data_IF_854237123729
#
_entry.id   IF_854237123729
#
_cell.length_a   1.000
_cell.length_b   1.000
_cell.length_c   1.000
_cell.angle_alpha   90.00
_cell.angle_beta   90.00
_cell.angle_gamma   90.00
#
_symmetry.space_group_name_H-M   'P 1'
#
loop_
_entity.id
_entity.type
_entity.pdbx_description
1 polymer ?
#
# COMPACT_ATOMS: atom_id res chain seq x y z
N UNK A 1 -3.00 -22.07 18.83
CA UNK A 1 -3.68 -21.68 17.89
C UNK A 1 -2.94 -21.96 16.13
N UNK A 2 -3.41 -22.82 15.41
CA UNK A 2 -2.13 -22.58 14.18
C UNK A 2 -2.15 -21.21 13.55
N UNK A 3 -1.07 -21.19 12.76
CA UNK A 3 -0.69 -19.67 12.24
C UNK A 3 -1.26 -19.54 11.66
N UNK A 4 -2.08 -19.61 10.61
CA UNK A 4 -3.08 -19.03 9.47
C UNK A 4 -4.24 -18.67 10.06
N UNK A 5 -4.75 -19.36 11.14
CA UNK A 5 -5.74 -19.12 11.80
C UNK A 5 -6.08 -17.91 12.54
N UNK A 6 -4.47 -17.39 13.06
CA UNK A 6 -4.35 -16.29 13.89
C UNK A 6 -4.59 -15.31 12.75
N UNK A 7 -3.32 -15.58 11.84
CA UNK A 7 -3.76 -14.59 10.64
C UNK A 7 -5.10 -14.02 9.94
N UNK A 8 -5.70 -14.84 9.92
CA UNK A 8 -7.55 -14.86 8.97
C UNK A 8 -8.21 -14.25 10.39
N UNK A 9 -7.91 -14.51 11.73
CA UNK A 9 -8.95 -13.69 12.91
C UNK A 9 -7.93 -12.14 12.96
N UNK A 10 -7.06 -11.99 12.76
CA UNK A 10 -6.86 -10.36 12.71
C UNK A 10 -6.75 -9.87 11.69
N UNK A 11 -6.71 -10.56 10.47
CA UNK A 11 -7.39 -9.78 9.25
C UNK A 11 -8.75 -9.37 9.57
N UNK A 12 -9.63 -10.47 10.04
CA UNK A 12 -11.37 -10.52 9.86
C UNK A 12 -11.60 -9.39 11.15
N UNK A 13 -10.82 -9.00 11.97
CA UNK A 13 -11.13 -8.31 12.66
C UNK A 13 -10.88 -6.66 11.94
N UNK A 14 -9.75 -6.36 11.52
CA UNK A 14 -9.39 -5.38 10.91
C UNK A 14 -10.87 -4.76 10.08
N UNK A 15 -10.99 -5.65 9.30
CA UNK A 15 -12.10 -5.81 8.01
C UNK A 15 -13.16 -5.20 8.60
N UNK A 16 -13.53 -6.73 9.57
CA UNK A 16 -15.12 -5.92 10.28
C UNK A 16 -15.17 -5.00 10.74
N UNK A 17 -14.17 -3.99 11.55
CA UNK A 17 -14.17 -2.85 11.89
C UNK A 17 -14.20 -2.09 10.87
N UNK A 18 -13.27 -2.00 9.88
CA UNK A 18 -13.45 -0.88 8.51
C UNK A 18 -14.91 -1.16 7.96
N UNK A 19 -15.28 -2.38 7.76
CA UNK A 19 -16.94 -2.42 7.28
C UNK A 19 -17.98 -1.82 8.48
N UNK A 20 -17.68 -0.94 9.41
CA UNK A 20 -18.58 -0.82 10.16
C UNK A 20 -18.20 1.12 10.61
N UNK A 21 -16.91 1.18 10.30
CA UNK A 21 -16.64 2.96 10.79
C UNK A 21 -16.50 3.31 9.37
N UNK A 22 -16.01 2.65 8.26
CA UNK A 22 -15.36 3.25 6.92
C UNK A 22 -14.10 4.22 6.95
N UNK A 23 -14.38 4.36 7.92
CA UNK A 23 -13.02 5.96 8.34
C UNK A 23 -12.04 5.50 7.13
N UNK A 24 -11.40 4.92 7.33
CA UNK A 24 -9.92 4.43 6.75
C UNK A 24 -10.03 4.24 5.03
N UNK A 25 -10.96 3.66 4.59
CA UNK A 25 -11.25 3.68 3.21
C UNK A 25 -11.97 4.70 2.96
N UNK A 26 -12.33 5.81 3.51
CA UNK A 26 -13.15 7.12 3.02
C UNK A 26 -12.05 8.06 2.57
N UNK A 27 -11.50 8.12 3.78
CA UNK A 27 -10.42 9.12 4.35
C UNK A 27 -9.54 9.07 3.03
N UNK A 28 -8.54 7.63 2.72
CA UNK A 28 -8.03 7.39 1.94
C UNK A 28 -8.35 7.32 0.41
N UNK A 29 -9.42 7.07 0.01
CA UNK A 29 -10.43 7.54 -1.19
C UNK A 29 -10.45 8.42 -1.75
N UNK A 30 -11.20 9.19 -0.44
CA UNK A 30 -11.44 10.97 -0.85
C UNK A 30 -9.94 11.68 -1.13
N UNK A 31 -8.32 11.52 -0.12
CA UNK A 31 -7.73 12.17 -0.53
C UNK A 31 -6.92 11.37 -2.02
N UNK A 32 -6.84 10.15 -2.42
CA UNK A 32 -6.62 9.86 -3.64
C UNK A 32 -7.59 10.21 -4.71
N UNK A 33 -9.20 10.30 -4.52
CA UNK A 33 -9.49 10.98 -5.77
C UNK A 33 -9.30 12.01 -5.73
N UNK A 34 -8.84 13.28 -4.90
CA UNK A 34 -8.57 14.49 -4.93
C UNK A 34 -7.53 14.91 -5.39
N UNK A 35 -6.45 13.94 -5.33
CA UNK A 35 -5.12 14.07 -6.20
C UNK A 35 -5.13 13.37 -6.95
N UNK A 36 -6.29 12.57 -7.89
CA UNK A 36 -6.28 12.16 -9.46
C UNK A 36 -6.54 13.64 -9.68
N UNK A 37 -7.57 14.03 -9.33
CA UNK A 37 -8.51 15.10 -10.05
C UNK A 37 -7.49 16.71 -9.86
N UNK A 38 -7.07 16.90 -8.68
CA UNK A 38 -5.78 17.97 -8.74
C UNK A 38 -4.90 17.85 -10.24
N UNK A 39 -4.10 17.02 -10.66
CA UNK A 39 -3.23 16.50 -11.22
C UNK A 39 -3.74 16.51 -12.35
N UNK A 40 -5.08 15.86 -12.92
CA UNK A 40 -5.75 15.79 -14.15
C UNK A 40 -6.05 17.12 -14.55
N UNK A 41 -6.45 18.26 -13.56
CA UNK A 41 -6.90 19.72 -13.98
C UNK A 41 -5.52 20.33 -14.55
N UNK A 42 -4.43 19.52 -13.74
CA UNK A 42 -3.50 20.40 -13.86
C UNK A 42 -2.23 20.18 -15.25
N UNK A 43 -2.76 18.82 -15.07
CA UNK A 43 -1.70 18.42 -16.22
C UNK A 43 -2.07 17.68 -18.01
N UNK A 44 -3.93 17.62 -17.88
CA UNK A 44 -4.41 17.21 -18.57
C UNK A 44 -4.78 18.10 -19.61
N UNK A 45 -3.95 18.48 -20.74
CA UNK A 45 -4.53 19.38 -22.04
C UNK A 45 -5.07 19.36 -23.37
N UNK A 46 -6.51 19.00 -23.68
CA UNK A 46 -6.66 18.78 -24.87
C UNK A 46 -7.07 17.18 -24.84
N UNK A 47 -7.44 16.85 -23.69
CA UNK A 47 -7.87 15.55 -23.76
C UNK A 47 -6.73 14.60 -23.56
N UNK A 48 -5.59 15.12 -23.82
CA UNK A 48 -4.30 14.07 -24.12
C UNK A 48 -3.15 14.35 -22.82
N UNK A 49 -3.07 13.37 -21.57
CA UNK A 49 -1.60 13.61 -20.80
C UNK A 49 -0.93 12.69 -21.09
N UNK A 50 0.77 12.71 -20.95
CA UNK A 50 1.46 12.22 -21.23
C UNK A 50 1.46 10.87 -20.34
N UNK A 51 1.85 9.63 -21.42
CA UNK A 51 1.67 8.27 -20.51
C UNK A 51 2.75 8.31 -19.57
N UNK A 52 3.49 8.93 -19.38
CA UNK A 52 4.25 8.98 -18.00
C UNK A 52 4.30 9.74 -16.73
N UNK A 53 3.11 10.72 -16.79
CA UNK A 53 2.53 11.50 -15.85
C UNK A 53 1.54 10.74 -15.54
N UNK A 54 0.53 10.00 -15.87
CA UNK A 54 -0.77 9.18 -15.89
C UNK A 54 0.21 7.83 -14.65
N UNK A 55 1.20 7.26 -15.31
CA UNK A 55 1.69 6.20 -14.42
C UNK A 55 2.52 6.89 -13.00
N UNK A 56 3.06 7.96 -13.29
CA UNK A 56 3.24 8.88 -11.74
C UNK A 56 1.99 9.40 -11.18
N UNK A 57 1.42 9.68 -11.12
CA UNK A 57 0.08 10.19 -10.66
C UNK A 57 -0.64 8.77 -9.74
N UNK A 58 -0.70 7.85 -10.71
CA UNK A 58 -1.30 6.54 -10.06
C UNK A 58 -0.19 6.45 -8.48
N UNK A 59 1.22 5.87 -9.12
CA UNK A 59 1.75 5.62 -7.78
C UNK A 59 1.94 6.28 -6.91
N UNK A 60 1.97 8.11 -7.21
CA UNK A 60 1.55 9.25 -6.07
C UNK A 60 0.00 8.97 -5.15
N UNK A 61 -0.71 8.74 -6.34
CA UNK A 61 -1.98 8.76 -5.13
C UNK A 61 -2.26 7.31 -4.34
N UNK A 62 -1.12 6.04 -4.86
CA UNK A 62 -1.38 4.69 -4.06
C UNK A 62 -0.40 5.33 -3.08
N UNK A 63 0.53 5.80 -3.21
CA UNK A 63 1.62 5.75 -1.67
C UNK A 63 0.80 6.97 -0.66
N UNK A 64 0.04 8.29 -0.83
CA UNK A 64 -0.43 9.04 -0.24
C UNK A 64 -1.62 8.37 0.35
N UNK A 65 -1.86 7.56 -0.08
CA UNK A 65 -3.40 6.88 -0.03
C UNK A 65 -2.80 5.66 1.33
N UNK A 66 -1.89 5.28 0.83
CA UNK A 66 -1.21 4.05 1.96
C UNK A 66 -0.85 4.07 3.11
N UNK A 67 -0.18 6.01 3.13
CA UNK A 67 0.74 6.55 4.21
C UNK A 67 -0.62 6.62 5.07
N UNK A 68 -2.02 7.17 4.51
CA UNK A 68 -2.88 7.50 4.86
C UNK A 68 -3.63 6.39 5.63
N UNK A 69 -3.55 4.93 4.92
CA UNK A 69 -4.22 3.82 5.27
C UNK A 69 -3.72 3.88 6.83
N UNK A 70 -2.43 3.38 6.96
CA UNK A 70 -1.36 3.02 7.60
C UNK A 70 -1.49 4.25 8.93
N UNK A 71 -1.40 5.17 8.78
CA UNK A 71 -1.80 6.31 10.20
C UNK A 71 -2.79 6.21 10.63
N UNK A 72 -4.08 5.86 9.93
CA UNK A 72 -5.65 5.85 10.46
C UNK A 72 -5.67 3.88 11.42
N UNK A 73 -5.19 3.31 10.41
CA UNK A 73 -5.43 1.97 11.16
C UNK A 73 -4.31 1.63 12.36
N UNK A 74 -3.02 2.07 12.56
CA UNK A 74 -2.37 2.46 13.92
C UNK A 74 -3.21 3.02 15.16
N UNK A 75 -3.80 4.18 14.15
CA UNK A 75 -3.87 5.41 15.17
C UNK A 75 -5.39 5.00 16.02
N UNK A 76 -6.11 3.97 15.19
CA UNK A 76 -7.24 3.51 15.81
C UNK A 76 -6.92 2.17 16.99
N UNK A 77 -5.57 1.48 16.69
CA UNK A 77 -5.37 0.12 17.37
C UNK A 77 -4.55 0.83 18.75
N UNK A 78 -3.64 1.77 18.62
CA UNK A 78 -3.54 2.31 19.98
C UNK A 78 -4.39 3.19 20.44
N UNK A 79 -5.27 3.88 20.36
CA UNK A 79 -6.56 4.28 20.92
C UNK A 79 -7.33 3.30 21.85
N UNK A 80 -7.21 2.07 21.00
CA UNK A 80 -8.05 1.04 22.00
C UNK A 80 -7.02 0.26 23.07
N UNK A 81 -5.66 0.61 22.68
CA UNK A 81 -5.17 -0.46 23.03
C UNK A 81 -4.85 -1.80 22.64
N UNK A 82 -5.13 -1.80 21.42
CA UNK A 82 -5.39 -3.16 21.05
C UNK A 82 -4.42 -3.80 20.05
N UNK A 83 -3.32 -3.69 19.99
CA UNK A 83 -2.14 -4.08 19.60
C UNK A 83 -1.27 -4.18 21.01
N UNK A 84 -1.64 -3.90 21.78
CA UNK A 84 -1.18 -4.11 23.22
C UNK A 84 -2.16 -5.35 23.68
N UNK A 85 -2.90 -5.65 24.16
CA UNK A 85 -3.82 -6.36 24.14
C UNK A 85 -3.54 -7.92 23.50
N UNK A 86 -2.95 -8.02 22.07
CA UNK A 86 -2.97 -8.77 21.20
C UNK A 86 -1.39 -9.06 21.14
N UNK A 87 -0.30 -8.38 21.84
CA UNK A 87 0.51 -8.92 21.95
C UNK A 87 0.89 -9.93 23.33
N UNK A 88 -0.22 -9.43 24.20
CA UNK A 88 -0.62 -10.35 25.52
C UNK A 88 -1.05 -11.87 25.26
N UNK A 89 -1.55 -11.84 24.32
CA UNK A 89 -1.74 -13.22 23.43
C UNK A 89 -0.97 -14.34 23.36
N UNK A 90 -1.57 -15.86 24.05
CA UNK A 90 -0.17 -16.88 23.57
C UNK A 90 -0.50 -17.10 22.37
N UNK A 91 0.48 -16.40 21.41
CA UNK A 91 0.22 -16.27 19.91
C UNK A 91 1.22 -15.58 19.12
N UNK A 92 2.09 -16.35 18.49
CA UNK A 92 3.22 -15.99 17.56
C UNK A 92 2.88 -14.64 16.91
N UNK A 93 4.14 -13.94 17.31
CA UNK A 93 4.13 -12.51 17.25
C UNK A 93 4.47 -12.07 15.69
N UNK A 94 4.73 -13.30 14.88
CA UNK A 94 4.95 -13.14 12.99
C UNK A 94 3.56 -13.49 12.34
N UNK A 95 2.69 -14.15 13.22
CA UNK A 95 1.21 -14.12 13.15
C UNK A 95 0.47 -12.87 13.08
N UNK A 96 0.83 -12.37 13.55
CA UNK A 96 0.28 -11.00 14.29
C UNK A 96 0.44 -9.98 12.87
N UNK A 97 1.71 -9.86 12.66
CA UNK A 97 2.36 -9.02 11.68
C UNK A 97 1.90 -9.39 10.21
N UNK A 98 1.36 -10.72 10.32
CA UNK A 98 1.51 -10.95 8.60
C UNK A 98 -0.95 -10.99 8.52
N UNK A 99 -1.42 -10.73 9.65
CA UNK A 99 -2.52 -10.63 9.62
C UNK A 99 -2.73 -8.99 9.66
N UNK A 100 -2.28 -8.64 10.07
CA UNK A 100 -2.12 -6.86 10.14
C UNK A 100 -1.76 -6.46 8.72
N UNK A 101 -0.85 -6.99 8.04
CA UNK A 101 -0.40 -6.64 6.37
C UNK A 101 -1.16 -7.17 5.59
N UNK A 102 -1.73 -8.57 5.60
CA UNK A 102 -2.80 -8.50 4.93
C UNK A 102 -4.13 -7.76 4.76
N UNK A 103 -4.49 -7.66 6.06
CA UNK A 103 -5.81 -6.38 6.54
C UNK A 103 -5.15 -4.96 5.82
N UNK A 104 -3.84 -4.47 6.09
CA UNK A 104 -3.73 -3.16 5.26
C UNK A 104 -4.11 -3.53 3.80
N UNK A 105 -3.29 -4.12 3.40
CA UNK A 105 -3.14 -4.63 1.81
C UNK A 105 -4.51 -4.84 1.35
N UNK A 106 -5.26 -5.15 1.84
CA UNK A 106 -6.90 -5.42 1.53
C UNK A 106 -7.30 -4.24 1.33
N UNK A 107 -7.38 -3.31 2.51
CA UNK A 107 -7.67 -1.92 2.52
C UNK A 107 -7.04 -0.97 1.68
N UNK A 108 -5.44 -0.90 1.18
CA UNK A 108 -5.70 -0.42 -0.03
C UNK A 108 -5.67 -0.89 -1.25
N UNK A 109 -5.48 -2.34 -1.56
CA UNK A 109 -6.74 -2.60 -3.12
C UNK A 109 -8.29 -2.36 -2.45
N UNK A 110 -8.62 -1.82 -1.99
CA UNK A 110 -9.73 -1.25 -2.47
C UNK A 110 -9.99 -0.18 -2.44
N UNK A 111 -9.32 0.97 -2.12
CA UNK A 111 -8.69 1.46 -2.54
C UNK A 111 -8.17 2.34 -3.99
N UNK A 112 -7.19 1.66 -3.83
CA UNK A 112 -6.97 1.25 -5.61
C UNK A 112 -7.84 0.80 -7.03
N UNK A 113 -8.62 0.30 -6.50
CA UNK A 113 -9.92 -0.33 -7.30
C UNK A 113 -10.77 0.48 -7.97
N UNK A 114 -10.62 1.87 -6.97
CA UNK A 114 -11.35 2.99 -7.28
C UNK A 114 -10.62 4.12 -7.97
N UNK A 115 -8.83 4.26 -7.53
CA UNK A 115 -8.15 5.01 -8.24
C UNK A 115 -7.52 4.43 -9.57
N UNK A 116 -7.80 3.22 -9.77
CA UNK A 116 -6.98 2.84 -11.04
C UNK A 116 -8.19 3.31 -12.22
N UNK A 117 -9.15 3.00 -12.33
CA UNK A 117 -10.36 2.86 -13.16
C UNK A 117 -10.35 4.52 -13.38
N UNK A 118 -10.04 5.53 -12.05
CA UNK A 118 -10.57 6.86 -11.66
C UNK A 118 -9.17 7.76 -13.25
N UNK A 119 -7.54 6.89 -13.02
CA UNK A 119 -6.59 6.93 -13.73
C UNK A 119 -6.63 7.24 -15.08
N UNK A 120 -7.76 6.03 -15.56
CA UNK A 120 -7.93 5.32 -16.53
C UNK A 120 -8.41 6.36 -17.37
N UNK A 121 -9.90 6.92 -16.82
CA UNK A 121 -10.62 7.49 -17.11
C UNK A 121 -10.10 9.08 -17.48
N UNK A 122 -9.74 9.51 -16.26
CA UNK A 122 -9.19 11.22 -16.20
C UNK A 122 -7.87 11.10 -17.43
N UNK A 123 -7.14 10.68 -17.53
CA UNK A 123 -5.73 10.54 -18.00
C UNK A 123 -6.29 9.99 -19.53
N UNK A 124 -7.11 9.08 -19.84
CA UNK A 124 -7.39 8.72 -21.07
C UNK A 124 -6.37 7.25 -21.34
N UNK A 125 -6.07 6.91 -20.64
CA UNK A 125 -4.60 5.95 -20.19
C UNK A 125 -5.09 4.59 -20.31
N UNK A 126 -4.75 3.68 -21.20
CA UNK A 126 -4.73 2.96 -21.68
C UNK A 126 -3.99 1.61 -20.51
N UNK A 127 -4.63 1.73 -19.06
CA UNK A 127 -4.21 0.89 -18.13
C UNK A 127 -4.58 -0.66 -18.15
N UNK A 128 -5.76 -0.78 -18.86
CA UNK A 128 -6.32 -2.46 -19.05
C UNK A 128 -5.87 -2.93 -20.41
N UNK A 129 -4.95 -2.65 -21.17
CA UNK A 129 -4.23 -3.16 -22.62
C UNK A 129 -3.56 -4.00 -22.11
N UNK A 130 -2.67 -3.92 -20.90
CA UNK A 130 -2.05 -5.01 -20.28
C UNK A 130 -2.40 -5.66 -18.56
N UNK A 131 -3.82 -5.81 -18.87
CA UNK A 131 -4.52 -5.72 -17.68
C UNK A 131 -3.94 -7.07 -16.44
N UNK A 132 -3.21 -7.93 -16.78
CA UNK A 132 -2.39 -9.28 -16.13
C UNK A 132 -1.14 -8.56 -15.56
N UNK A 133 -0.29 -7.98 -16.11
CA UNK A 133 0.68 -7.47 -15.44
C UNK A 133 0.61 -6.01 -15.08
N UNK A 134 -0.43 -5.29 -15.55
CA UNK A 134 -0.60 -3.66 -14.58
C UNK A 134 -1.06 -4.32 -13.07
N UNK A 135 -1.92 -5.40 -13.16
CA UNK A 135 -2.40 -5.78 -11.96
C UNK A 135 -1.40 -6.31 -10.87
N UNK A 136 -0.09 -7.00 -11.86
CA UNK A 136 0.59 -7.31 -11.26
C UNK A 136 1.39 -6.60 -10.24
N UNK A 137 2.04 -5.40 -11.09
CA UNK A 137 2.89 -4.45 -10.78
C UNK A 137 1.68 -3.51 -9.74
N UNK A 138 0.96 -3.07 -9.59
CA UNK A 138 0.12 -2.78 -8.42
C UNK A 138 0.17 -3.41 -6.96
N UNK A 139 -0.30 -5.15 -7.64
CA UNK A 139 -0.22 -6.27 -6.02
C UNK A 139 0.93 -6.57 -5.37
N UNK A 140 2.39 -6.10 -6.92
CA UNK A 140 3.59 -6.37 -6.06
C UNK A 140 4.01 -4.90 -5.43
N UNK A 141 3.59 -4.09 -5.58
CA UNK A 141 4.08 -2.63 -5.54
C UNK A 141 3.50 -2.37 -3.91
N UNK A 142 1.93 -2.45 -3.95
CA UNK A 142 1.56 -2.16 -2.99
C UNK A 142 0.96 -3.38 -1.39
N UNK A 143 2.04 -4.63 -1.98
CA UNK A 143 2.71 -5.76 -1.08
C UNK A 143 4.00 -4.78 -0.33
N UNK A 144 4.63 -4.23 -1.59
CA UNK A 144 6.18 -4.06 -0.76
C UNK A 144 6.13 -2.48 0.11
N UNK A 145 5.10 -1.88 -0.21
CA UNK A 145 4.55 -0.85 0.40
C UNK A 145 4.28 -1.11 1.85
N UNK A 146 2.84 -2.14 1.83
CA UNK A 146 2.09 -2.45 2.84
C UNK A 146 2.92 -3.29 3.88
N UNK A 147 4.36 -3.74 3.44
CA UNK A 147 4.96 -4.95 4.18
C UNK A 147 6.19 -3.57 5.31
N UNK A 148 6.74 -2.73 4.06
CA UNK A 148 7.44 -2.10 4.97
C UNK A 148 6.49 -0.67 5.78
N UNK A 149 5.49 -0.67 5.49
CA UNK A 149 4.53 0.19 6.28
C UNK A 149 4.35 0.05 7.34
N UNK A 150 3.38 -1.17 7.67
CA UNK A 150 3.44 -2.64 8.70
C UNK A 150 4.14 -2.36 9.55
N UNK A 151 5.41 -2.90 9.41
CA UNK A 151 6.60 -2.97 10.09
C UNK A 151 6.95 -1.41 10.87
N UNK A 152 7.27 -0.11 10.30
CA UNK A 152 7.49 0.67 10.96
C UNK A 152 6.36 1.41 11.67
N UNK A 153 5.06 1.27 11.47
CA UNK A 153 3.83 1.73 11.59
C UNK A 153 3.58 0.98 13.10
N UNK A 154 3.81 -0.37 13.02
CA UNK A 154 3.55 -1.27 14.55
C UNK A 154 5.03 -0.26 15.40
N UNK A 155 6.18 -0.47 14.82
CA UNK A 155 7.63 -0.16 15.80
C UNK A 155 7.27 1.28 16.18
N UNK A 156 6.06 2.67 15.36
CA UNK A 156 6.07 3.78 15.60
C UNK A 156 4.62 3.92 16.59
N UNK A 157 4.29 2.96 17.14
CA UNK A 157 2.82 2.51 17.70
C UNK A 157 2.80 3.05 19.30
N UNK A 158 3.68 2.92 20.13
CA UNK A 158 4.30 3.84 21.32
C UNK A 158 5.03 5.45 21.19
N UNK A 159 5.13 5.60 19.80
CA UNK A 159 5.73 6.99 19.34
C UNK A 159 4.92 8.08 19.63
N UNK A 160 5.31 9.15 20.21
CA UNK A 160 4.38 10.52 20.24
C UNK A 160 3.79 11.66 19.72
N UNK A 161 5.00 10.96 18.35
CA UNK A 161 5.51 11.83 17.21
C UNK A 161 4.91 11.17 16.08
N UNK A 162 4.53 9.54 15.82
CA UNK A 162 4.59 8.64 14.31
C UNK A 162 3.85 9.24 13.84
N UNK A 163 2.90 10.36 13.34
CA UNK A 163 2.20 10.42 12.62
C UNK A 163 3.29 11.51 11.58
N UNK A 164 4.13 11.95 11.86
CA UNK A 164 5.42 12.59 11.74
C UNK A 164 6.62 11.41 10.82
N UNK A 165 7.06 10.68 12.14
CA UNK A 165 7.56 10.10 11.79
C UNK A 165 7.38 8.72 10.87
N UNK A 166 6.06 8.09 10.73
CA UNK A 166 6.04 7.26 10.06
C UNK A 166 6.44 7.40 8.32
N UNK A 167 5.60 8.79 7.87
CA UNK A 167 5.90 9.16 6.33
C UNK A 167 8.22 9.38 6.49
N UNK A 168 8.68 9.90 7.41
CA UNK A 168 9.70 10.34 7.21
C UNK A 168 10.51 8.94 7.35
N UNK A 169 10.35 7.85 7.51
CA UNK A 169 11.01 6.59 7.50
C UNK A 169 10.25 5.40 6.23
N UNK A 170 9.13 5.74 6.00
CA UNK A 170 8.52 5.05 4.92
C UNK A 170 8.68 5.30 3.55
N UNK A 171 8.75 6.65 3.19
CA UNK A 171 9.24 7.12 1.83
C UNK A 171 10.53 6.67 1.48
N UNK A 172 11.59 7.33 2.26
CA UNK A 172 13.13 6.66 1.76
C UNK A 172 13.12 4.82 1.36
N UNK A 173 12.66 4.85 2.10
CA UNK A 173 12.40 2.47 2.48
C UNK A 173 11.38 2.52 1.02
N UNK A 174 10.65 3.23 0.52
CA UNK A 174 9.41 2.62 -0.41
C UNK A 174 9.72 3.10 -1.65
N UNK A 175 10.84 4.29 -2.14
CA UNK A 175 11.08 5.02 -3.12
C UNK A 175 11.29 4.24 -4.33
N UNK A 176 12.15 3.01 -3.84
CA UNK A 176 12.30 2.13 -4.61
C UNK A 176 11.20 1.46 -5.44
N UNK A 177 10.22 1.12 -4.51
CA UNK A 177 9.26 0.82 -5.10
C UNK A 177 8.17 1.46 -5.57
N UNK A 178 8.06 3.24 -5.72
CA UNK A 178 7.18 3.77 -6.52
C UNK A 178 8.50 4.02 -7.83
N UNK A 179 9.63 3.99 -8.03
CA UNK A 179 10.28 4.14 -9.18
C UNK A 179 9.72 2.81 -9.73
N UNK A 180 9.92 1.57 -9.24
CA UNK A 180 9.29 0.63 -9.89
C UNK A 180 7.72 0.45 -10.77
N UNK A 181 7.56 0.95 -10.23
CA UNK A 181 5.80 0.58 -9.81
C UNK A 181 5.42 1.87 -11.39
N UNK A 182 6.34 3.04 -11.16
CA UNK A 182 6.39 4.41 -12.43
C UNK A 182 6.62 3.73 -13.05
N UNK A 183 7.84 3.31 -13.52
CA UNK A 183 8.79 2.51 -14.55
C UNK A 183 7.90 1.50 -15.58
N UNK A 184 7.62 0.45 -14.61
CA UNK A 184 7.00 -0.49 -15.13
C UNK A 184 5.55 0.09 -15.56
N UNK A 185 4.46 0.53 -15.25
CA UNK A 185 3.82 1.05 -15.66
C UNK A 185 3.57 1.99 -16.57
N UNK A 186 4.72 2.93 -16.43
CA UNK A 186 4.82 3.78 -17.71
C UNK A 186 5.25 2.97 -19.14
N UNK A 187 6.12 1.85 -18.69
CA UNK A 187 6.61 1.10 -19.66
C UNK A 187 4.98 0.32 -20.60
N UNK A 188 4.73 -0.18 -19.96
CA UNK A 188 2.87 -0.46 -20.31
C UNK A 188 1.87 0.58 -20.90
N UNK A 189 1.70 1.58 -20.65
CA UNK A 189 1.42 2.79 -21.52
C UNK A 189 1.82 3.23 -22.46
N UNK A 190 3.20 3.47 -22.65
CA UNK A 190 3.96 3.74 -24.08
C UNK A 190 3.06 3.06 -25.31
N UNK A 191 2.75 3.99 -26.63
CA UNK A 191 2.20 3.65 -27.84
C UNK A 191 2.41 1.66 -28.24
N UNK A 192 4.27 1.37 -28.26
CA UNK A 192 4.44 0.25 -28.32
C UNK A 192 4.97 -0.28 -26.63
N UNK A 193 4.34 -0.99 -26.06
CA UNK A 193 4.44 -1.49 -24.86
C UNK A 193 6.04 -2.34 -24.75
N UNK A 194 6.56 -1.81 -23.82
CA UNK A 194 7.64 -2.35 -23.69
C UNK A 194 7.60 -3.52 -22.36
N UNK A 195 6.64 -4.64 -22.79
CA UNK A 195 6.92 -5.84 -22.07
C UNK A 195 7.67 -6.81 -21.07
N UNK A 196 9.10 -6.68 -21.99
CA UNK A 196 9.98 -6.96 -21.29
C UNK A 196 10.78 -6.23 -20.10
N UNK A 197 10.60 -5.04 -20.25
CA UNK A 197 10.75 -4.00 -19.33
C UNK A 197 9.89 -3.90 -17.91
N UNK A 198 8.61 -3.59 -18.50
CA UNK A 198 7.68 -4.11 -17.21
C UNK A 198 7.89 -5.35 -16.64
N UNK A 199 7.96 -6.12 -17.05
CA UNK A 199 8.22 -7.74 -16.28
C UNK A 199 9.53 -7.42 -15.58
N UNK A 200 10.33 -6.67 -16.12
CA UNK A 200 12.05 -6.43 -15.18
C UNK A 200 11.79 -5.68 -14.14
N UNK A 201 11.20 -4.49 -14.07
CA UNK A 201 10.66 -3.96 -12.93
C UNK A 201 9.46 -5.04 -11.80
N UNK A 202 8.72 -5.46 -12.31
CA UNK A 202 8.16 -6.49 -11.54
C UNK A 202 8.85 -7.53 -11.01
N UNK A 203 9.69 -8.22 -10.96
CA UNK A 203 10.58 -8.65 -10.98
C UNK A 203 11.16 -8.26 -10.00
N UNK A 204 11.54 -6.93 -10.05
CA UNK A 204 12.66 -6.03 -9.04
C UNK A 204 11.27 -6.02 -7.59
N UNK A 205 9.89 -5.34 -8.34
CA UNK A 205 9.34 -5.16 -6.74
C UNK A 205 8.76 -6.83 -6.32
N UNK A 206 8.44 -7.98 -6.92
CA UNK A 206 8.51 -9.55 -5.95
C UNK A 206 9.85 -9.06 -5.19
N UNK A 207 11.39 -9.39 -5.83
CA UNK A 207 12.10 -9.57 -5.51
C UNK A 207 12.28 -8.36 -3.73
N UNK A 208 11.80 -7.05 -3.72
CA UNK A 208 11.72 -6.20 -2.99
C UNK A 208 10.86 -6.92 -1.54
N UNK A 209 9.47 -7.11 -2.23
CA UNK A 209 8.62 -8.04 -1.39
C UNK A 209 9.12 -8.90 -0.49
N UNK A 210 10.28 -9.90 -1.31
CA UNK A 210 10.82 -11.33 -0.64
C UNK A 210 11.49 -10.89 0.12
N UNK A 211 12.27 -9.76 0.31
CA UNK A 211 13.43 -9.07 1.26
C UNK A 211 12.55 -8.61 2.50
N UNK A 212 11.34 -7.78 2.09
CA UNK A 212 11.08 -6.95 3.49
C UNK A 212 9.80 -7.24 4.07
N UNK A 213 9.44 -8.99 3.58
CA UNK A 213 8.43 -9.81 3.98
C UNK A 213 9.47 -10.48 4.88
N UNK A 214 10.19 -11.10 4.62
CA UNK A 214 11.27 -11.57 5.59
C UNK A 214 12.21 -11.22 6.87
N UNK A 215 12.53 -9.99 6.38
CA UNK A 215 12.74 -8.69 7.44
C UNK A 215 11.72 -8.56 8.17
N UNK A 216 11.07 -8.07 8.19
CA UNK A 216 9.48 -7.94 8.71
C UNK A 216 9.51 -8.88 9.78
N UNK A 217 9.31 -10.72 9.16
CA UNK A 217 9.29 -11.33 9.98
C UNK A 217 10.11 -11.66 11.20
N UNK A 218 11.48 -11.42 10.72
CA UNK A 218 12.54 -11.74 11.22
C UNK A 218 12.54 -10.56 13.01
N UNK A 219 12.18 -9.21 12.37
CA UNK A 219 12.66 -7.86 13.05
C UNK A 219 11.18 -7.53 13.95
N UNK A 220 10.29 -8.23 13.68
CA UNK A 220 9.07 -7.72 14.16
C UNK A 220 8.97 -8.52 15.66
N UNK A 221 9.37 -9.90 15.74
CA UNK A 221 9.21 -10.11 16.98
C UNK A 221 10.14 -9.77 18.67
N UNK A 222 11.53 -9.26 17.82
CA UNK A 222 12.44 -8.67 19.03
C UNK A 222 12.14 -7.40 19.09
N UNK A 223 11.35 -6.37 18.08
CA UNK A 223 11.05 -4.67 17.83
C UNK A 223 9.69 -4.81 19.21
N UNK A 224 8.79 -5.87 19.01
CA UNK A 224 7.44 -5.57 20.04
C UNK A 224 7.82 -6.46 21.46
N UNK A 225 8.93 -6.48 21.73
CA UNK A 225 9.29 -7.09 23.73
C UNK A 225 9.52 -5.84 24.55
N UNK A 226 10.28 -5.34 24.04
CA UNK A 226 10.27 -3.84 25.08
C UNK A 226 9.13 -2.86 24.82
#
# INVERSE_FOLDING_TARGET
MSFLRTVAVVMRKDLVVETRSMEVVYTSALFAVLCVLVFAFGFVQDGRADSAAAAAILWIAIAFAGTLALARVFDRERQNETLRAMLLAPVPRPALYVGKLAGVLTLLLVVEALVVPLVALWFQAALFRHAALMAGLILAGSTGYAAVGTLFAAMLARSRSRASLLPLLLYPITIPVIIAGVRGTAALLQPDADLPVARAWLMMLVSFDAVFITLSLWLFEPTMTE
#
